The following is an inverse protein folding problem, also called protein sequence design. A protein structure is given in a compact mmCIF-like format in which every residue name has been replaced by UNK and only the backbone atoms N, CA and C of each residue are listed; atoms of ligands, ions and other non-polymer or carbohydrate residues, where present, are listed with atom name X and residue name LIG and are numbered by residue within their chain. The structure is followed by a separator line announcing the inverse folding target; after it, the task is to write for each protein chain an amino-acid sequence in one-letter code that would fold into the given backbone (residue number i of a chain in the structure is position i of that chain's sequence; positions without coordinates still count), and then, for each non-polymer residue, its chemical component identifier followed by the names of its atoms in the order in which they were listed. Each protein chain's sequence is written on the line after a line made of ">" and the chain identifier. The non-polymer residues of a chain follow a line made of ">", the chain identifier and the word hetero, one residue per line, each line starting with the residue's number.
data_IF_604424080404
#
_entry.id   IF_604424080404
#
_cell.length_a   1.000
_cell.length_b   1.000
_cell.length_c   1.000
_cell.angle_alpha   90.00
_cell.angle_beta   90.00
_cell.angle_gamma   90.00
#
_symmetry.space_group_name_H-M   'P 1'
#
loop_
_entity.id
_entity.type
_entity.pdbx_description
1 polymer ?
#
# COMPACT_ATOMS: atom_id res chain seq x y z
N UNK A 1 -10.63 5.89 1.29
CA UNK A 1 -12.18 5.93 1.33
C UNK A 1 -12.74 7.13 1.83
N UNK A 2 -12.37 8.47 0.42
CA UNK A 2 -12.26 10.08 0.29
C UNK A 2 -12.91 10.14 -1.13
N UNK A 3 -13.22 8.97 -1.61
CA UNK A 3 -13.71 9.21 -3.28
C UNK A 3 -15.33 9.85 -3.85
N UNK A 4 -16.38 9.44 -2.47
CA UNK A 4 -17.75 9.48 -2.74
C UNK A 4 -18.45 11.14 -2.57
N UNK A 5 -17.24 12.03 -2.13
CA UNK A 5 -17.80 12.95 -1.75
C UNK A 5 -17.66 14.03 -2.68
N UNK A 6 -17.43 13.59 -4.03
CA UNK A 6 -16.74 15.16 -4.95
C UNK A 6 -17.95 14.91 -6.10
N UNK A 7 -18.77 13.92 -6.34
CA UNK A 7 -20.51 13.77 -7.15
C UNK A 7 -21.54 14.85 -7.05
N UNK A 8 -21.60 15.09 -5.70
CA UNK A 8 -22.98 15.82 -5.55
C UNK A 8 -22.51 17.57 -5.80
N UNK A 9 -21.12 17.88 -5.27
CA UNK A 9 -20.86 19.19 -5.60
C UNK A 9 -20.96 19.83 -7.25
N UNK A 10 -20.44 18.61 -8.37
CA UNK A 10 -20.65 19.30 -9.46
C UNK A 10 -21.94 19.60 -9.95
N UNK A 11 -22.75 19.18 -9.46
CA UNK A 11 -24.39 19.02 -9.61
C UNK A 11 -25.06 19.90 -8.81
N UNK A 12 -24.60 20.64 -7.62
CA UNK A 12 -24.88 21.55 -7.19
C UNK A 12 -24.60 22.94 -7.49
N UNK A 13 -23.37 22.82 -8.56
CA UNK A 13 -22.99 24.26 -8.82
C UNK A 13 -23.24 24.00 -10.67
N UNK A 14 -23.71 22.93 -11.14
CA UNK A 14 -24.08 23.27 -12.65
C UNK A 14 -25.62 23.37 -12.70
N UNK A 15 -26.65 22.88 -11.66
CA UNK A 15 -27.74 23.15 -11.54
C UNK A 15 -28.77 24.52 -11.75
N UNK A 16 -27.80 25.53 -10.92
CA UNK A 16 -28.50 26.83 -10.99
C UNK A 16 -28.30 27.57 -12.27
N UNK A 17 -27.38 27.27 -13.05
CA UNK A 17 -26.82 27.54 -14.07
C UNK A 17 -27.47 27.14 -15.73
N UNK A 18 -27.80 25.56 -15.41
CA UNK A 18 -28.74 24.86 -16.39
C UNK A 18 -30.25 25.59 -16.22
N UNK A 19 -30.82 26.06 -14.79
CA UNK A 19 -32.06 26.38 -14.85
C UNK A 19 -32.00 28.09 -15.57
N UNK A 20 -30.93 28.89 -15.11
CA UNK A 20 -30.77 30.21 -15.28
C UNK A 20 -30.71 30.13 -17.27
N UNK A 21 -30.06 29.31 -17.24
CA UNK A 21 -29.94 29.25 -19.90
C UNK A 21 -30.99 28.76 -20.01
N UNK A 22 -31.65 27.94 -19.00
CA UNK A 22 -33.35 27.56 -19.65
C UNK A 22 -33.99 28.48 -19.81
N UNK A 23 -34.35 29.27 -18.55
CA UNK A 23 -34.87 30.21 -18.36
C UNK A 23 -34.68 31.78 -19.23
N UNK A 24 -33.68 32.10 -19.60
CA UNK A 24 -32.89 32.93 -20.36
C UNK A 24 -33.12 32.97 -21.94
N UNK A 25 -33.15 31.73 -22.32
CA UNK A 25 -33.39 31.13 -23.68
C UNK A 25 -35.02 31.38 -23.90
N UNK A 26 -36.20 30.78 -22.82
CA UNK A 26 -37.60 30.53 -22.91
C UNK A 26 -38.12 32.35 -23.18
N UNK A 27 -37.12 33.31 -22.27
CA UNK A 27 -37.66 34.79 -22.11
C UNK A 27 -37.81 35.67 -22.89
N UNK A 28 -36.33 35.62 -23.62
CA UNK A 28 -35.76 36.66 -23.95
C UNK A 28 -35.80 36.43 -26.01
N UNK A 29 -36.18 34.63 -26.49
CA UNK A 29 -35.95 34.91 -27.92
C UNK A 29 -34.88 34.65 -27.97
N UNK A 30 -34.88 34.41 -29.47
CA UNK A 30 -33.34 34.24 -30.27
C UNK A 30 -32.81 35.17 -30.55
N UNK A 31 -32.17 36.99 -29.55
CA UNK A 31 -31.75 37.69 -29.60
C UNK A 31 -29.94 37.62 -28.89
N UNK A 32 -30.05 36.19 -28.00
CA UNK A 32 -28.79 36.21 -27.03
C UNK A 32 -28.31 35.03 -27.82
N UNK A 33 -28.81 33.86 -28.78
CA UNK A 33 -28.09 32.70 -29.28
C UNK A 33 -26.56 32.85 -29.62
N UNK A 34 -25.80 33.92 -30.08
CA UNK A 34 -24.83 33.69 -30.40
C UNK A 34 -23.49 33.90 -29.42
N UNK A 35 -23.90 34.60 -28.02
CA UNK A 35 -23.62 35.01 -26.70
C UNK A 35 -23.58 33.83 -25.79
N UNK A 36 -24.92 33.25 -25.63
CA UNK A 36 -25.27 32.08 -25.30
C UNK A 36 -24.47 30.83 -25.81
N UNK A 37 -24.30 30.85 -26.90
CA UNK A 37 -23.22 29.71 -27.74
C UNK A 37 -21.61 29.37 -27.55
N UNK A 38 -21.43 31.15 -27.12
CA UNK A 38 -20.16 31.19 -26.85
C UNK A 38 -19.75 30.62 -25.65
N UNK A 39 -20.57 31.35 -24.54
CA UNK A 39 -20.76 30.84 -22.95
C UNK A 39 -20.55 29.38 -23.37
N UNK A 40 -21.20 28.70 -23.43
CA UNK A 40 -21.56 27.59 -23.98
C UNK A 40 -20.50 26.57 -24.45
N UNK A 41 -19.40 26.58 -25.61
CA UNK A 41 -18.36 26.89 -25.78
C UNK A 41 -17.21 26.82 -24.79
N UNK A 42 -17.31 27.58 -23.84
CA UNK A 42 -16.39 27.79 -23.10
C UNK A 42 -16.38 26.45 -21.31
N UNK A 43 -17.83 26.11 -21.43
CA UNK A 43 -18.80 25.33 -20.30
C UNK A 43 -18.15 24.04 -20.97
N UNK A 44 -18.32 23.56 -21.87
CA UNK A 44 -17.76 22.30 -22.67
C UNK A 44 -16.40 22.16 -22.24
N UNK A 45 -15.85 23.20 -22.39
CA UNK A 45 -14.00 23.25 -22.68
C UNK A 45 -13.70 22.93 -21.07
N UNK A 46 -14.47 23.54 -20.44
CA UNK A 46 -13.88 23.52 -18.90
C UNK A 46 -14.39 21.75 -18.37
N UNK A 47 -15.69 21.38 -18.83
CA UNK A 47 -16.07 20.17 -18.60
C UNK A 47 -15.23 19.26 -19.00
N UNK A 48 -14.47 19.40 -20.37
CA UNK A 48 -13.92 17.93 -20.78
C UNK A 48 -12.54 18.00 -19.78
N UNK A 49 -11.63 19.31 -19.65
CA UNK A 49 -10.58 19.77 -19.20
C UNK A 49 -10.80 18.98 -17.40
N UNK A 50 -11.84 19.13 -16.89
CA UNK A 50 -12.21 18.18 -15.39
C UNK A 50 -11.96 17.13 -15.49
N UNK A 51 -12.88 16.47 -17.02
CA UNK A 51 -12.83 15.11 -16.81
C UNK A 51 -11.42 14.77 -17.55
N UNK A 52 -10.45 14.93 -17.96
CA UNK A 52 -9.18 14.89 -18.22
C UNK A 52 -8.12 14.69 -17.23
N UNK A 53 -8.27 15.64 -16.27
CA UNK A 53 -7.74 16.11 -15.35
C UNK A 53 -8.12 14.97 -14.25
N UNK A 54 -9.60 14.71 -13.61
CA UNK A 54 -9.55 13.33 -13.31
C UNK A 54 -9.30 11.85 -13.56
N UNK A 55 -9.61 11.56 -15.14
CA UNK A 55 -8.98 10.32 -16.04
C UNK A 55 -7.39 10.57 -15.70
N UNK A 56 -6.77 11.67 -15.59
CA UNK A 56 -5.59 11.61 -15.14
C UNK A 56 -4.86 11.21 -13.91
N UNK A 57 -5.45 11.73 -13.12
CA UNK A 57 -5.59 11.54 -11.32
C UNK A 57 -5.39 10.00 -11.05
N UNK A 58 -7.09 9.59 -11.81
CA UNK A 58 -7.17 8.10 -12.16
C UNK A 58 -6.44 7.14 -11.98
N UNK A 59 -5.89 7.38 -13.40
CA UNK A 59 -5.17 6.56 -14.24
C UNK A 59 -3.57 6.49 -13.78
N UNK A 60 -2.85 7.69 -13.03
CA UNK A 60 -1.79 7.81 -12.03
C UNK A 60 -1.67 7.44 -10.83
N UNK A 61 -3.07 6.82 -10.20
CA UNK A 61 -3.39 6.49 -9.02
C UNK A 61 -3.54 5.06 -9.46
N UNK A 62 -3.96 4.31 -10.48
CA UNK A 62 -3.84 3.19 -10.76
C UNK A 62 -2.47 2.65 -11.30
N UNK A 63 -1.31 3.32 -11.94
CA UNK A 63 -0.09 3.26 -12.30
C UNK A 63 0.51 2.82 -11.36
N UNK A 64 0.17 4.01 -9.83
CA UNK A 64 0.81 3.47 -8.57
C UNK A 64 0.96 2.51 -7.99
N UNK A 65 -0.28 2.02 -7.88
CA UNK A 65 -0.83 0.61 -7.45
C UNK A 65 -0.21 -0.09 -7.96
N UNK A 66 0.30 -0.32 -8.99
CA UNK A 66 0.02 -1.50 -10.40
C UNK A 66 1.68 -1.53 -10.08
N UNK A 67 2.23 -0.16 -9.95
CA UNK A 67 3.86 -0.14 -9.95
C UNK A 67 4.26 -0.53 -9.01
N UNK A 68 3.79 -0.58 -7.81
CA UNK A 68 4.36 -1.00 -6.37
C UNK A 68 2.99 -1.72 -5.32
N UNK A 69 2.84 -2.79 -6.01
CA UNK A 69 1.23 -3.28 -5.43
C UNK A 69 2.02 -3.96 -3.81
N UNK A 70 3.25 -3.87 -2.80
CA UNK A 70 3.64 -4.52 -2.07
C UNK A 70 3.62 -3.48 -1.07
N UNK A 71 2.94 -3.67 0.04
CA UNK A 71 3.71 -2.80 1.61
C UNK A 71 4.10 -3.59 2.42
N UNK A 72 5.88 -3.21 2.56
CA UNK A 72 6.55 -3.75 3.82
C UNK A 72 6.10 -3.12 5.25
N UNK A 73 5.31 -4.05 6.00
CA UNK A 73 4.62 -3.62 7.62
C UNK A 73 5.80 -4.44 8.89
N UNK A 74 6.05 -3.85 10.05
CA UNK A 74 6.67 -4.82 10.59
C UNK A 74 5.43 -5.41 11.09
N UNK A 75 5.49 -7.09 11.84
CA UNK A 75 4.67 -8.07 12.31
C UNK A 75 4.25 -7.87 13.69
N UNK A 76 5.87 -7.72 14.46
CA UNK A 76 6.75 -7.84 15.66
C UNK A 76 7.77 -7.02 16.04
N UNK A 77 7.64 -6.72 17.56
CA UNK A 77 8.31 -5.84 17.97
C UNK A 77 10.01 -6.35 18.01
N UNK A 78 10.65 -5.80 17.67
CA UNK A 78 12.19 -6.31 16.71
C UNK A 78 12.96 -6.26 18.04
N UNK A 79 14.10 -7.52 18.25
CA UNK A 79 14.86 -8.15 19.21
C UNK A 79 16.12 -7.16 18.99
N UNK A 80 16.74 -6.87 20.04
CA UNK A 80 17.70 -6.37 19.38
C UNK A 80 18.93 -7.24 20.67
N UNK A 81 20.48 -7.42 19.99
CA UNK A 81 21.15 -7.53 20.96
C UNK A 81 22.12 -6.82 21.18
N UNK A 82 23.52 -6.97 22.31
CA UNK A 82 24.09 -6.03 22.51
C UNK A 82 25.22 -5.32 21.79
N UNK A 83 25.49 -5.90 20.57
CA UNK A 83 26.23 -5.57 19.62
C UNK A 83 24.94 -4.49 18.51
N UNK A 84 23.61 -4.50 19.00
CA UNK A 84 23.12 -3.71 18.09
C UNK A 84 22.50 -4.29 16.99
N UNK A 85 22.34 -5.30 17.07
CA UNK A 85 21.88 -6.40 15.69
C UNK A 85 20.75 -6.15 15.81
N UNK A 86 19.35 -6.47 14.67
CA UNK A 86 18.00 -5.99 14.81
C UNK A 86 17.53 -7.26 14.30
N UNK A 87 17.08 -8.08 14.72
CA UNK A 87 16.11 -9.33 14.17
C UNK A 87 14.65 -8.66 14.53
N UNK A 88 13.72 -8.52 13.27
CA UNK A 88 12.43 -8.09 13.05
C UNK A 88 11.64 -9.56 12.13
N UNK A 89 10.57 -9.25 12.84
CA UNK A 89 9.86 -10.28 11.49
C UNK A 89 8.76 -8.99 10.73
N UNK A 90 8.49 -9.08 9.96
CA UNK A 90 7.60 -8.57 9.02
C UNK A 90 7.01 -8.88 7.71
N UNK A 91 5.95 -8.33 7.62
CA UNK A 91 4.69 -8.65 6.62
C UNK A 91 4.62 -8.31 4.97
N UNK A 92 4.56 -8.66 3.96
CA UNK A 92 5.18 -7.92 2.89
C UNK A 92 3.11 -8.13 2.17
N UNK A 93 2.21 -7.09 2.26
CA UNK A 93 1.36 -7.07 1.53
C UNK A 93 0.95 -6.33 0.19
N UNK A 94 0.78 -7.61 -0.70
CA UNK A 94 0.39 -7.43 -2.29
C UNK A 94 -0.90 -7.32 -2.18
N UNK A 95 -1.50 -5.64 -2.80
CA UNK A 95 -2.44 -5.57 -3.18
C UNK A 95 -3.09 -5.55 -4.51
N UNK A 96 -2.90 -6.48 -5.48
CA UNK A 96 -2.79 -6.80 -7.38
C UNK A 96 -4.52 -6.86 -7.54
N UNK A 97 -4.45 -7.92 -7.40
CA UNK A 97 -5.94 -8.73 -7.42
C UNK A 97 -6.20 -9.44 -6.23
N UNK A 98 -6.48 -9.27 -5.22
CA UNK A 98 -6.40 -10.09 -3.72
C UNK A 98 -4.98 -9.89 -2.70
N UNK A 99 -5.27 -10.08 -1.63
CA UNK A 99 -4.09 -9.64 -0.31
C UNK A 99 -3.20 -10.95 -0.68
N UNK A 100 -2.62 -10.76 -0.97
CA UNK A 100 -1.14 -11.70 -0.74
C UNK A 100 0.00 -11.39 0.21
N UNK A 101 -0.36 -12.21 1.92
CA UNK A 101 0.84 -11.48 2.39
C UNK A 101 1.76 -12.55 2.89
N UNK A 102 2.91 -12.53 2.76
CA UNK A 102 4.02 -13.16 2.91
C UNK A 102 4.91 -12.40 4.08
N UNK A 103 4.88 -13.47 5.23
CA UNK A 103 5.34 -13.34 6.67
C UNK A 103 7.40 -13.81 6.20
N UNK A 104 7.85 -12.89 7.00
CA UNK A 104 9.24 -13.14 6.61
C UNK A 104 10.17 -12.44 7.93
N UNK A 105 11.07 -12.98 8.30
CA UNK A 105 11.94 -12.64 9.39
C UNK A 105 13.31 -12.57 8.97
N UNK A 106 13.48 -10.76 9.71
CA UNK A 106 14.47 -10.15 9.15
C UNK A 106 15.65 -10.00 9.85
N UNK A 107 17.04 -10.17 9.66
CA UNK A 107 18.08 -9.34 10.29
C UNK A 107 19.00 -8.36 9.59
N UNK A 108 19.03 -7.30 10.56
CA UNK A 108 20.05 -6.50 9.99
C UNK A 108 21.09 -6.67 11.48
N UNK A 109 22.04 -6.57 10.51
CA UNK A 109 24.05 -6.65 11.51
C UNK A 109 24.26 -5.05 11.89
N UNK A 110 24.66 -4.40 13.08
CA UNK A 110 24.31 -3.40 13.17
C UNK A 110 26.07 -2.77 12.88
N UNK A 111 27.10 -3.62 12.49
CA UNK A 111 28.12 -3.49 12.39
C UNK A 111 28.50 -2.92 10.89
N UNK A 112 27.48 -3.31 9.96
CA UNK A 112 27.73 -2.75 8.26
C UNK A 112 26.28 -2.93 8.27
N UNK A 113 25.47 -1.25 8.63
CA UNK A 113 23.92 -1.49 7.88
C UNK A 113 24.15 -1.59 6.52
N UNK A 114 25.09 -0.78 5.88
CA UNK A 114 25.27 -0.42 4.24
C UNK A 114 25.76 -1.74 3.52
N UNK A 115 26.64 -2.24 4.01
CA UNK A 115 27.31 -3.29 3.16
C UNK A 115 26.08 -4.62 3.53
N UNK A 116 25.70 -4.83 4.75
CA UNK A 116 24.75 -5.90 4.77
C UNK A 116 23.33 -5.21 4.97
N UNK A 117 22.40 -5.30 3.91
CA UNK A 117 20.87 -5.09 4.18
C UNK A 117 20.48 -5.84 5.10
N UNK A 118 19.18 -5.39 5.52
CA UNK A 118 18.12 -6.43 5.85
C UNK A 118 18.48 -8.09 4.85
N UNK A 119 18.83 -8.95 6.00
CA UNK A 119 19.11 -10.20 5.11
C UNK A 119 17.27 -11.00 5.69
N UNK A 120 16.42 -11.82 4.95
CA UNK A 120 15.89 -12.43 4.87
C UNK A 120 16.31 -13.83 5.55
N UNK A 121 16.18 -14.02 7.03
CA UNK A 121 16.34 -15.53 7.30
C UNK A 121 15.33 -16.57 7.24
N UNK A 122 14.10 -16.29 7.30
CA UNK A 122 13.34 -17.40 7.17
C UNK A 122 11.76 -16.72 6.50
N UNK A 123 10.88 -16.88 5.38
CA UNK A 123 9.86 -16.75 5.07
C UNK A 123 8.87 -17.89 5.50
N UNK A 124 7.71 -17.18 5.79
CA UNK A 124 6.75 -18.20 6.66
C UNK A 124 5.17 -17.85 6.50
N UNK A 125 4.02 -19.09 6.60
CA UNK A 125 3.03 -19.21 6.62
C UNK A 125 2.89 -19.09 7.99
N UNK A 126 1.91 -17.89 8.93
CA UNK A 126 1.30 -18.47 10.27
C UNK A 126 -0.33 -19.21 9.63
N UNK A 127 -0.05 -19.62 11.10
CA UNK A 127 -2.08 -20.68 11.46
C UNK A 127 -2.52 -19.82 12.82
N UNK A 128 -3.30 -18.59 11.89
CA UNK A 128 -3.73 -17.40 12.78
C UNK A 128 -3.09 -16.44 13.07
N UNK A 129 -3.43 -15.91 14.68
CA UNK A 129 -3.16 -14.35 14.32
C UNK A 129 -1.83 -13.97 15.55
N UNK A 130 -0.77 -15.27 15.48
CA UNK A 130 0.46 -15.19 16.39
C UNK A 130 1.48 -14.68 16.04
N UNK A 131 1.74 -13.50 16.06
CA UNK A 131 2.96 -13.06 15.96
C UNK A 131 4.39 -13.87 16.41
N UNK A 132 5.31 -13.94 15.90
CA UNK A 132 6.46 -14.90 15.74
C UNK A 132 7.21 -13.78 17.31
N UNK A 133 8.17 -15.05 18.03
CA UNK A 133 8.56 -14.49 19.38
C UNK A 133 10.59 -14.83 19.12
N UNK A 134 11.28 -13.42 18.84
CA UNK A 134 12.08 -13.13 18.65
C UNK A 134 12.89 -13.08 19.90
N UNK A 135 14.09 -13.37 19.96
CA UNK A 135 15.02 -13.34 21.30
C UNK A 135 16.11 -13.61 20.84
N UNK A 136 16.97 -13.22 21.47
CA UNK A 136 18.60 -13.18 21.72
C UNK A 136 19.08 -14.42 22.77
N UNK A 137 19.69 -14.90 22.59
CA UNK A 137 20.17 -16.31 23.67
C UNK A 137 21.63 -15.28 23.96
N UNK A 138 22.70 -14.81 23.04
CA UNK A 138 23.47 -14.77 23.20
C UNK A 138 24.34 -13.51 21.87
N UNK A 139 24.98 -12.88 21.79
CA UNK A 139 25.24 -11.77 20.91
C UNK A 139 25.41 -12.73 19.00
N UNK A 140 25.57 -13.98 19.10
CA UNK A 140 25.60 -14.96 18.04
C UNK A 140 24.96 -15.98 17.82
N UNK A 141 23.54 -16.00 19.12
CA UNK A 141 22.58 -17.36 18.61
C UNK A 141 21.50 -16.17 18.91
N UNK A 142 20.69 -16.30 17.87
CA UNK A 142 19.08 -15.74 17.74
C UNK A 142 18.10 -16.89 17.87
N UNK A 143 17.47 -16.87 19.13
CA UNK A 143 16.28 -18.19 18.83
C UNK A 143 15.15 -17.55 17.98
N UNK A 144 14.52 -18.27 17.21
CA UNK A 144 12.93 -17.59 16.11
C UNK A 144 12.08 -18.73 16.23
N UNK A 145 11.19 -18.26 17.37
CA UNK A 145 10.29 -18.85 17.44
C UNK A 145 8.70 -18.84 16.78
N UNK A 146 8.33 -19.17 15.63
CA UNK A 146 7.64 -18.93 14.48
C UNK A 146 5.95 -19.41 15.19
N UNK A 147 5.82 -20.05 16.05
CA UNK A 147 4.47 -20.49 16.90
C UNK A 147 4.19 -21.95 15.80
N UNK A 148 2.92 -22.09 15.40
CA UNK A 148 2.06 -22.42 14.63
C UNK A 148 2.21 -22.44 13.07
N UNK A 149 2.65 -22.91 11.60
CA UNK A 149 2.93 -22.30 10.58
C UNK A 149 2.77 -23.45 9.45
N UNK A 150 1.67 -22.85 8.65
CA UNK A 150 1.41 -23.72 7.66
C UNK A 150 2.72 -24.56 6.79
N UNK A 151 3.32 -23.51 6.60
CA UNK A 151 4.31 -23.34 5.67
C UNK A 151 6.03 -22.57 5.98
N UNK A 152 7.03 -22.97 5.52
CA UNK A 152 8.01 -22.27 6.07
C UNK A 152 9.53 -22.76 5.00
N UNK A 153 9.99 -21.81 4.54
CA UNK A 153 10.56 -21.47 3.40
C UNK A 153 12.06 -22.72 3.30
N UNK A 154 12.65 -23.24 4.37
CA UNK A 154 13.77 -24.31 4.38
C UNK A 154 13.08 -25.42 4.81
N UNK A 155 11.73 -25.83 4.02
CA UNK A 155 11.28 -27.13 4.52
C UNK A 155 10.06 -27.49 4.03
N UNK A 156 9.76 -28.05 2.82
CA UNK A 156 8.58 -27.96 2.08
C UNK A 156 6.64 -28.75 2.71
N UNK A 157 6.83 -29.17 3.62
CA UNK A 157 5.65 -29.71 3.90
C UNK A 157 5.42 -29.99 5.26
N UNK A 158 4.03 -29.19 5.93
CA UNK A 158 3.35 -29.72 6.64
C UNK A 158 4.05 -29.32 8.42
N UNK A 159 4.14 -28.22 9.06
CA UNK A 159 5.05 -27.55 10.09
C UNK A 159 4.02 -27.44 11.27
N UNK A 160 4.21 -27.90 12.29
CA UNK A 160 3.65 -27.42 13.48
C UNK A 160 3.91 -26.34 13.95
N UNK A 161 4.60 -26.08 15.52
CA UNK A 161 5.21 -25.47 16.12
C UNK A 161 6.52 -25.41 16.21
N UNK A 162 7.19 -24.14 14.97
CA UNK A 162 8.92 -24.52 15.25
C UNK A 162 9.46 -23.34 15.83
N UNK A 163 10.65 -23.67 16.56
CA UNK A 163 11.56 -22.68 17.15
C UNK A 163 13.14 -23.01 15.85
N UNK A 164 13.64 -22.04 15.61
CA UNK A 164 14.75 -21.97 14.96
C UNK A 164 15.75 -21.30 15.79
N UNK A 165 16.94 -21.83 15.63
CA UNK A 165 18.55 -21.18 16.12
C UNK A 165 18.99 -20.95 15.01
N UNK A 166 19.48 -19.60 14.72
CA UNK A 166 20.50 -18.91 14.22
C UNK A 166 21.83 -19.28 14.76
N UNK A 167 23.18 -19.48 14.54
CA UNK A 167 24.08 -18.99 14.94
C UNK A 167 25.11 -18.39 13.72
N UNK A 168 25.48 -16.91 14.02
CA UNK A 168 26.13 -16.64 13.26
C UNK A 168 28.14 -17.22 13.97
N UNK A 169 28.65 -17.80 12.16
CA UNK A 169 29.85 -17.83 12.51
C UNK A 169 30.31 -17.23 11.72
N UNK A 170 30.97 -16.15 12.28
CA UNK A 170 32.32 -15.37 11.97
C UNK A 170 33.54 -16.19 10.97
N UNK A 171 33.60 -16.68 9.90
CA UNK A 171 34.79 -17.09 9.35
C UNK A 171 36.03 -15.84 9.91
N UNK A 172 36.83 -17.05 10.61
CA UNK A 172 37.85 -16.06 10.86
C UNK A 172 38.69 -16.41 9.82
#
# INVERSE_FOLDING_TARGET
>A
MITILCSPIGFAVSSPLLVYLTYSIWRDGLRWVPATLRSMKWVAITVMLAVFLNLAIFAGQFLYVVGNPCDDMKSSPGAVNQRGDIAEARVQACTLIGTVENYYVTLQIHIYPRLYPKKILVGYSPVGDHDPILRWIDDNTLSVDLGKVSWISSRPDRVGNIRILYRNVMAD
#
